data_IF_252449175218
#
_entry.id   IF_252449175218
#
_cell.length_a   1.000
_cell.length_b   1.000
_cell.length_c   1.000
_cell.angle_alpha   90.00
_cell.angle_beta   90.00
_cell.angle_gamma   90.00
#
_symmetry.space_group_name_H-M   'P 1'
#
loop_
_entity.id
_entity.type
_entity.pdbx_description
1 polymer ?
#
# COMPACT_ATOMS: atom_id res chain seq x y z
N UNK A 1 -3.42 7.29 -20.45
CA UNK A 1 -2.16 7.38 -20.32
C UNK A 1 -1.85 7.85 -18.44
N UNK A 2 -1.54 7.31 -17.73
CA UNK A 2 -1.09 7.29 -16.63
C UNK A 2 0.26 7.69 -16.17
N UNK A 3 0.28 8.59 -14.83
CA UNK A 3 1.56 8.74 -14.62
C UNK A 3 1.75 7.61 -14.25
N UNK A 4 3.71 7.16 -14.38
CA UNK A 4 4.45 6.41 -13.65
C UNK A 4 5.50 7.16 -13.01
N UNK A 5 5.67 6.20 -11.96
CA UNK A 5 6.59 6.09 -10.33
C UNK A 5 7.75 5.48 -10.56
N UNK A 6 8.70 6.11 -10.58
CA UNK A 6 9.80 4.71 -10.88
C UNK A 6 10.34 4.23 -9.34
N UNK A 7 10.54 3.26 -9.38
CA UNK A 7 11.16 2.53 -8.28
C UNK A 7 11.95 2.95 -7.74
N UNK A 8 12.76 3.40 -8.25
CA UNK A 8 14.88 3.42 -8.75
C UNK A 8 15.56 2.52 -8.47
N UNK A 9 14.78 1.34 -9.37
CA UNK A 9 15.63 0.04 -9.97
C UNK A 9 15.12 0.08 -11.62
N UNK A 10 16.08 -0.28 -12.30
CA UNK A 10 15.48 -0.41 -13.70
C UNK A 10 15.33 -1.83 -13.53
N UNK A 11 15.32 -2.53 -12.80
CA UNK A 11 14.90 -4.72 -13.22
C UNK A 11 13.41 -4.48 -12.25
N UNK A 12 13.11 -3.31 -11.75
CA UNK A 12 11.73 -3.94 -10.68
C UNK A 12 10.88 -2.72 -11.73
N UNK A 13 11.59 -1.81 -12.40
CA UNK A 13 10.51 -1.36 -13.21
C UNK A 13 9.84 -2.06 -13.94
N UNK A 14 10.85 -2.68 -14.46
CA UNK A 14 11.15 -3.48 -15.90
C UNK A 14 9.83 -4.83 -15.40
N UNK A 15 9.86 -5.17 -13.84
CA UNK A 15 8.95 -6.39 -13.76
C UNK A 15 7.53 -5.61 -13.20
N UNK A 16 6.94 -4.67 -13.43
CA UNK A 16 6.11 -3.96 -12.95
C UNK A 16 5.59 -3.19 -13.54
N UNK A 17 6.10 -3.01 -15.29
CA UNK A 17 5.46 -2.41 -16.08
C UNK A 17 5.78 -2.55 -17.46
N UNK A 18 6.80 -3.27 -17.67
CA UNK A 18 7.88 -3.42 -18.93
C UNK A 18 8.73 -2.55 -19.24
N UNK A 19 9.08 -1.70 -18.41
CA UNK A 19 9.63 -0.28 -19.41
C UNK A 19 10.42 -0.10 -17.93
N UNK A 20 12.04 0.25 -18.16
CA UNK A 20 13.11 0.29 -17.32
C UNK A 20 12.96 1.39 -16.39
N UNK A 21 12.23 2.27 -16.98
CA UNK A 21 11.72 4.15 -16.84
C UNK A 21 10.20 4.02 -15.98
N UNK A 22 9.63 3.60 -16.13
CA UNK A 22 8.21 3.32 -16.23
C UNK A 22 8.42 1.86 -14.59
N UNK A 23 7.64 3.02 -13.23
CA UNK A 23 7.73 2.12 -11.93
C UNK A 23 5.79 1.47 -12.00
N UNK A 24 5.63 1.97 -10.88
CA UNK A 24 4.34 2.11 -10.35
C UNK A 24 3.61 3.17 -11.29
N UNK A 25 2.25 2.40 -11.68
CA UNK A 25 1.54 3.12 -11.87
C UNK A 25 0.20 4.17 -11.51
N UNK A 26 -0.14 5.45 -11.75
CA UNK A 26 -1.15 5.92 -10.51
C UNK A 26 -2.31 5.53 -11.49
N UNK A 27 -3.54 5.57 -10.57
CA UNK A 27 -4.94 4.97 -11.10
C UNK A 27 -5.00 3.51 -10.49
N UNK A 28 -3.91 2.91 -9.91
CA UNK A 28 -3.92 1.45 -9.56
C UNK A 28 -3.25 1.22 -8.31
N UNK A 29 -3.65 0.02 -8.42
CA UNK A 29 -2.50 -0.54 -6.35
C UNK A 29 -1.38 -1.75 -7.12
N UNK A 30 -0.60 -1.31 -6.10
CA UNK A 30 0.48 -2.28 -6.60
C UNK A 30 0.93 -2.57 -5.38
N UNK A 31 0.99 -3.76 -5.37
CA UNK A 31 1.37 -4.71 -4.12
C UNK A 31 2.76 -5.05 -3.89
N UNK A 32 3.97 -4.80 -3.22
CA UNK A 32 5.00 -5.72 -3.11
C UNK A 32 5.40 -6.96 -2.15
N UNK A 33 5.58 -7.51 -2.20
CA UNK A 33 5.29 -9.00 -1.30
C UNK A 33 6.85 -9.86 -1.38
N UNK A 34 7.29 -9.88 -0.17
CA UNK A 34 8.34 -10.84 0.07
C UNK A 34 8.76 -10.96 1.53
N UNK A 35 9.85 -11.40 1.71
CA UNK A 35 10.30 -11.55 2.82
C UNK A 35 10.88 -9.96 3.58
N UNK A 36 10.75 -10.08 4.98
CA UNK A 36 11.30 -9.21 5.86
C UNK A 36 13.15 -8.64 5.60
N UNK A 37 13.27 -7.51 5.03
CA UNK A 37 14.60 -7.22 4.53
C UNK A 37 14.85 -7.94 3.23
N UNK A 38 13.76 -7.52 2.56
CA UNK A 38 14.07 -7.62 1.25
C UNK A 38 14.03 -6.25 0.08
N UNK A 39 13.59 -5.47 1.31
CA UNK A 39 13.86 -3.95 0.33
C UNK A 39 12.94 -3.42 0.09
N UNK A 40 11.60 -3.93 0.82
CA UNK A 40 10.09 -3.40 0.12
C UNK A 40 9.84 -2.10 0.63
N UNK A 41 10.26 -1.60 1.78
CA UNK A 41 10.10 -0.27 2.34
C UNK A 41 10.91 0.47 2.15
N UNK A 42 12.26 -0.11 1.65
CA UNK A 42 13.05 0.62 1.34
C UNK A 42 12.90 1.05 -0.55
N UNK A 43 12.51 0.76 -1.23
CA UNK A 43 11.11 0.66 -2.46
C UNK A 43 9.89 1.66 -2.24
N UNK A 44 9.13 1.22 -1.44
CA UNK A 44 7.96 1.60 -1.42
C UNK A 44 8.17 3.19 -0.64
N UNK A 45 8.32 2.82 0.71
CA UNK A 45 8.37 4.35 1.24
C UNK A 45 9.17 5.12 1.33
N UNK A 46 10.52 4.67 0.71
CA UNK A 46 11.91 5.82 0.24
C UNK A 46 12.23 6.24 -1.19
N UNK A 47 11.82 5.29 -1.97
CA UNK A 47 12.45 5.41 -3.21
C UNK A 47 11.05 5.79 -4.15
N UNK A 48 10.22 5.35 -3.83
CA UNK A 48 8.62 5.72 -5.29
C UNK A 48 8.08 6.93 -4.28
N UNK A 49 8.08 7.28 -2.94
CA UNK A 49 7.76 8.28 -2.66
C UNK A 49 8.68 9.61 -2.99
N UNK A 50 9.92 9.28 -2.59
CA UNK A 50 10.60 10.46 -3.16
C UNK A 50 10.46 10.27 -4.94
N UNK A 51 10.20 9.84 -5.38
CA UNK A 51 10.47 9.76 -6.81
C UNK A 51 8.72 10.31 -7.47
N UNK A 52 7.48 10.20 -6.37
CA UNK A 52 6.54 10.54 -6.65
C UNK A 52 6.53 12.11 -6.12
N UNK A 53 6.95 12.56 -4.97
CA UNK A 53 7.01 14.07 -4.54
C UNK A 53 7.90 15.37 -5.42
N UNK A 54 8.70 14.27 -6.76
CA UNK A 54 9.86 15.26 -7.39
C UNK A 54 8.35 15.16 -8.77
N UNK A 55 7.46 14.28 -9.13
CA UNK A 55 6.24 14.70 -9.94
C UNK A 55 5.43 15.17 -9.27
N UNK A 56 5.48 16.49 -8.16
CA UNK A 56 4.25 17.01 -7.93
C UNK A 56 3.18 16.45 -6.67
N UNK A 57 3.19 14.94 -6.59
CA UNK A 57 2.53 14.23 -6.07
C UNK A 57 2.80 14.15 -4.40
N UNK A 58 1.39 14.40 -3.90
CA UNK A 58 1.21 14.55 -2.67
C UNK A 58 0.54 12.60 -2.32
N UNK A 59 1.71 12.45 -0.93
CA UNK A 59 1.80 11.52 -0.73
C UNK A 59 1.11 10.76 0.67
N UNK A 60 -0.01 9.97 1.06
CA UNK A 60 0.07 9.83 2.47
C UNK A 60 0.40 8.29 2.84
N UNK A 61 1.51 8.23 3.76
CA UNK A 61 2.17 6.95 4.19
C UNK A 61 1.61 6.40 5.08
N UNK A 62 1.16 5.46 5.12
CA UNK A 62 0.44 5.05 6.33
C UNK A 62 1.27 3.76 7.10
N UNK A 63 1.71 3.82 8.23
CA UNK A 63 2.67 3.07 8.75
C UNK A 63 2.33 2.25 9.72
N UNK A 64 2.17 0.62 9.34
CA UNK A 64 1.25 -0.01 10.01
C UNK A 64 2.13 -0.60 12.01
N UNK A 65 3.26 -0.87 11.79
CA UNK A 65 4.28 -0.59 12.04
C UNK A 65 4.74 0.20 13.38
N UNK A 66 4.58 1.17 13.00
CA UNK A 66 5.23 2.79 13.40
C UNK A 66 6.66 2.33 13.54
N UNK A 67 7.43 2.07 12.38
CA UNK A 67 8.44 1.65 12.31
C UNK A 67 9.36 2.73 11.27
N UNK A 68 8.82 3.45 10.45
CA UNK A 68 9.63 4.46 9.80
C UNK A 68 10.02 5.57 10.04
N UNK A 69 10.97 5.38 10.61
CA UNK A 69 11.75 6.80 11.16
C UNK A 69 11.79 8.04 10.21
N UNK A 70 11.46 9.32 10.52
CA UNK A 70 11.33 10.27 10.24
C UNK A 70 12.86 10.87 9.60
N UNK A 71 14.02 10.24 10.34
CA UNK A 71 15.64 10.11 9.64
C UNK A 71 15.80 9.91 8.85
N UNK A 72 15.23 8.16 8.67
CA UNK A 72 15.46 7.16 7.75
C UNK A 72 15.10 7.98 6.70
N UNK A 73 13.77 8.19 6.86
CA UNK A 73 13.17 8.91 5.02
C UNK A 73 13.77 9.86 4.61
N UNK A 74 14.25 11.33 5.34
CA UNK A 74 15.01 12.06 4.97
C UNK A 74 16.32 11.40 4.12
N UNK A 75 17.07 10.68 4.78
CA UNK A 75 18.62 10.02 4.25
C UNK A 75 18.29 9.28 3.15
N UNK A 76 16.79 9.14 3.01
CA UNK A 76 16.68 8.47 1.15
C UNK A 76 16.03 9.33 -0.03
N UNK A 77 16.04 10.56 1.03
CA UNK A 77 15.65 11.97 -0.30
C UNK A 77 14.06 11.89 -0.07
N UNK A 78 13.37 11.53 0.87
CA UNK A 78 11.95 11.94 1.19
C UNK A 78 12.17 13.43 2.04
N UNK A 79 11.08 13.94 1.51
CA UNK A 79 10.52 15.17 2.11
C UNK A 79 9.30 15.06 2.93
N UNK A 80 9.94 15.64 4.40
CA UNK A 80 8.76 14.74 5.46
C UNK A 80 7.96 16.29 6.03
N UNK A 81 8.14 17.61 5.25
CA UNK A 81 7.23 18.52 4.90
C UNK A 81 5.35 17.95 5.13
N UNK A 82 4.86 18.57 6.25
CA UNK A 82 3.23 18.12 5.89
C UNK A 82 2.71 18.94 4.53
N UNK A 83 3.48 19.66 3.48
CA UNK A 83 2.90 20.06 2.25
C UNK A 83 3.03 18.90 1.22
N UNK A 84 3.95 18.49 1.77
CA UNK A 84 4.46 16.85 0.98
C UNK A 84 4.27 15.71 1.03
N UNK A 85 4.18 15.38 2.49
CA UNK A 85 3.77 13.97 3.37
C UNK A 85 2.78 14.12 4.32
N UNK A 86 2.17 13.31 4.62
CA UNK A 86 1.06 13.08 5.07
C UNK A 86 1.22 11.36 6.01
N UNK A 87 2.57 11.17 7.13
CA UNK A 87 2.41 9.99 7.50
C UNK A 87 1.56 10.13 8.87
N UNK A 88 0.84 8.86 9.03
CA UNK A 88 -0.10 8.45 9.57
C UNK A 88 -0.31 6.93 10.58
N UNK A 89 0.29 6.83 11.73
CA UNK A 89 0.52 5.68 11.83
C UNK A 89 -1.09 4.61 12.50
N UNK A 90 -1.06 3.90 12.13
CA UNK A 90 -2.35 2.94 12.04
C UNK A 90 -1.95 1.27 12.55
N UNK A 91 -3.22 0.60 13.23
CA UNK A 91 -2.99 -0.75 13.05
C UNK A 91 -3.89 -1.34 12.89
N UNK A 92 -5.03 -0.94 12.93
CA UNK A 92 -6.20 -1.38 12.25
C UNK A 92 -6.60 -1.37 11.25
N UNK A 93 -7.05 -2.55 9.84
CA UNK A 93 -8.00 -2.35 8.77
C UNK A 93 -9.26 -1.46 8.36
N UNK A 94 -9.78 -1.43 9.57
CA UNK A 94 -10.81 -0.91 9.51
C UNK A 94 -10.55 0.90 9.42
N UNK A 95 -9.57 1.36 10.65
CA UNK A 95 -9.31 2.69 10.61
C UNK A 95 -8.75 3.15 9.02
N UNK A 96 -7.54 2.74 8.54
CA UNK A 96 -7.29 2.12 6.94
C UNK A 96 -8.40 2.55 5.98
N UNK A 97 -9.38 1.58 6.05
CA UNK A 97 -10.26 1.35 4.98
C UNK A 97 -11.63 3.08 5.22
N UNK A 98 -11.23 3.78 6.75
CA UNK A 98 -12.04 4.78 7.08
C UNK A 98 -11.40 5.84 6.41
N UNK A 99 -9.51 6.07 6.35
CA UNK A 99 -9.12 7.43 6.01
C UNK A 99 -9.13 7.15 5.04
N UNK A 100 -8.85 5.95 3.97
CA UNK A 100 -9.54 6.05 2.50
C UNK A 100 -10.17 6.56 2.24
N UNK A 101 -11.87 6.04 2.55
CA UNK A 101 -12.67 6.68 2.24
C UNK A 101 -13.32 7.75 2.23
N UNK A 102 -13.02 8.16 3.84
CA UNK A 102 -13.28 9.88 3.67
C UNK A 102 -12.49 10.66 2.65
N UNK A 103 -11.16 10.32 2.52
CA UNK A 103 -10.22 10.91 1.79
C UNK A 103 -10.88 11.03 0.22
N UNK A 104 -11.40 9.65 0.14
CA UNK A 104 -11.64 9.92 -1.50
C UNK A 104 -13.21 10.90 -1.90
N UNK A 105 -13.86 10.43 -0.53
CA UNK A 105 -15.01 11.51 -0.16
C UNK A 105 -14.82 13.01 -0.77
N UNK A 106 -13.81 13.42 0.27
CA UNK A 106 -13.50 14.99 -0.36
C UNK A 106 -13.18 15.03 -1.12
N UNK A 107 -11.95 14.27 -2.10
CA UNK A 107 -11.19 14.15 -3.19
C UNK A 107 -12.21 14.40 -4.18
N UNK A 108 -13.65 13.72 -4.52
CA UNK A 108 -14.71 13.53 -5.34
C UNK A 108 -15.37 14.80 -5.39
N UNK A 109 -15.58 15.48 -4.07
CA UNK A 109 -16.49 16.89 -3.73
C UNK A 109 -15.27 17.59 -4.50
N UNK A 110 -14.50 17.93 -4.83
CA UNK A 110 -13.47 18.82 -5.02
C UNK A 110 -13.28 19.05 -7.23
N UNK A 111 -13.61 20.38 -7.06
CA UNK A 111 -13.29 20.64 -8.91
C UNK A 111 -12.44 19.71 -9.32
N UNK A 112 -12.65 19.09 -10.57
CA UNK A 112 -11.35 18.58 -11.15
C UNK A 112 -9.72 19.22 -10.74
N UNK A 113 -9.63 20.44 -11.61
CA UNK A 113 -8.96 21.25 -12.13
C UNK A 113 -8.28 21.64 -10.54
N UNK A 114 -8.99 21.39 -9.64
CA UNK A 114 -8.30 21.59 -7.97
C UNK A 114 -7.74 20.63 -7.54
N UNK A 115 -7.95 19.40 -8.16
CA UNK A 115 -7.63 17.79 -7.42
C UNK A 115 -6.51 17.41 -7.60
N UNK A 116 -5.38 17.43 -6.59
CA UNK A 116 -3.98 16.93 -6.34
C UNK A 116 -3.74 15.35 -6.97
N UNK A 117 -2.77 15.48 -7.51
CA UNK A 117 -2.28 13.85 -7.49
C UNK A 117 -1.90 13.54 -6.05
N UNK A 118 -2.39 12.05 -5.79
CA UNK A 118 -2.15 11.43 -4.36
C UNK A 118 -1.43 10.04 -4.37
N UNK A 119 -0.90 9.51 -3.67
CA UNK A 119 -0.46 8.50 -3.46
C UNK A 119 -0.60 8.15 -2.52
N UNK A 120 -1.24 7.42 -2.27
CA UNK A 120 -1.19 5.92 -0.63
C UNK A 120 -0.21 5.27 -0.64
N UNK A 121 0.22 5.04 0.27
CA UNK A 121 1.61 3.78 0.15
C UNK A 121 1.28 3.65 2.01
N UNK A 122 1.24 2.40 1.81
CA UNK A 122 1.08 1.36 3.47
C UNK A 122 1.77 -0.08 3.70
N UNK A 123 2.75 0.73 4.60
CA UNK A 123 3.78 -0.19 5.09
C UNK A 123 4.03 -1.38 6.25
N UNK A 124 3.14 -1.78 6.39
CA UNK A 124 2.80 -2.83 5.77
C UNK A 124 1.38 -3.92 5.82
N UNK A 125 0.70 -3.90 4.34
CA UNK A 125 -0.47 -4.67 4.68
C UNK A 125 -0.92 -5.69 5.77
N UNK A 126 0.04 -6.47 5.97
CA UNK A 126 0.08 -8.01 6.70
C UNK A 126 -0.03 -8.16 8.12
N UNK A 127 0.37 -6.30 8.22
CA UNK A 127 0.56 -6.31 9.69
C UNK A 127 -0.79 -5.62 10.51
N UNK A 128 -1.77 -5.07 9.54
CA UNK A 128 -3.07 -4.28 9.99
C UNK A 128 -3.74 -5.11 11.07
N UNK A 129 -4.26 -5.28 11.82
CA UNK A 129 -4.86 -5.80 12.23
C UNK A 129 -6.12 -5.88 12.47
N UNK A 130 -7.82 -6.79 12.77
CA UNK A 130 -9.14 -6.66 12.41
C UNK A 130 -9.19 -6.49 14.01
N UNK A 131 -10.84 -6.06 14.55
CA UNK A 131 -10.84 -6.09 16.08
C UNK A 131 -10.89 -7.68 16.90
N UNK A 132 -11.04 -8.58 15.95
CA UNK A 132 -10.87 -9.93 16.09
C UNK A 132 -9.00 -10.70 16.91
N UNK A 133 -8.58 -10.03 15.89
CA UNK A 133 -6.92 -10.01 15.99
C UNK A 133 -6.53 -9.56 18.11
N UNK A 134 -7.42 -8.14 17.84
CA UNK A 134 -6.98 -7.90 19.16
C UNK A 134 -8.12 -8.21 20.43
N UNK A 135 -9.11 -8.83 20.10
CA UNK A 135 -9.75 -9.40 21.24
C UNK A 135 -9.39 -10.52 21.47
N UNK A 136 -8.60 -11.76 20.50
CA UNK A 136 -7.76 -12.61 20.56
C UNK A 136 -6.90 -12.49 21.51
N UNK A 137 -6.23 -11.79 21.00
CA UNK A 137 -4.63 -11.59 21.76
C UNK A 137 -5.01 -11.03 23.35
N UNK A 138 -5.66 -10.10 23.42
CA UNK A 138 -6.20 -9.58 25.15
C UNK A 138 -6.65 -11.13 26.00
N UNK A 139 -7.50 -12.02 25.39
CA UNK A 139 -7.84 -12.99 25.30
C UNK A 139 -6.61 -14.11 25.89
N UNK A 140 -5.69 -13.68 25.17
CA UNK A 140 -4.04 -14.52 25.42
C UNK A 140 -4.17 -15.40 24.28
N UNK A 141 -5.08 -15.89 23.08
CA UNK A 141 -5.36 -16.82 22.26
C UNK A 141 -4.10 -16.01 21.28
N UNK A 142 -2.96 -16.59 21.16
CA UNK A 142 -1.60 -16.07 20.30
C UNK A 142 -1.94 -16.38 18.30
N UNK A 143 -3.05 -17.24 18.36
CA UNK A 143 -3.61 -18.19 17.09
C UNK A 143 -4.33 -16.73 16.07
N UNK A 144 -5.12 -16.43 16.82
CA UNK A 144 -5.54 -15.03 15.22
C UNK A 144 -6.68 -15.75 15.02
N UNK A 145 -6.91 -14.66 13.92
CA UNK A 145 -7.88 -15.25 13.28
C UNK A 145 -7.99 -15.55 11.75
N UNK A 146 -7.41 -16.77 11.24
CA UNK A 146 -6.74 -17.39 10.22
C UNK A 146 -7.75 -16.82 8.96
N UNK A 147 -9.10 -16.60 9.29
CA UNK A 147 -9.51 -16.76 8.11
C UNK A 147 -10.00 -14.91 7.94
N UNK A 148 -10.66 -14.20 8.38
CA UNK A 148 -11.33 -13.23 8.14
C UNK A 148 -10.13 -12.24 8.08
N UNK A 149 -9.34 -11.81 8.56
CA UNK A 149 -7.74 -10.86 8.31
C UNK A 149 -7.77 -11.07 6.77
N UNK A 150 -7.49 -12.12 5.92
CA UNK A 150 -7.49 -12.45 4.88
C UNK A 150 -8.70 -11.56 3.79
N UNK A 151 -9.47 -12.28 4.00
CA UNK A 151 -11.13 -11.73 3.66
C UNK A 151 -11.22 -10.26 3.68
N UNK A 152 -10.20 -9.50 4.62
CA UNK A 152 -10.77 -7.91 5.51
C UNK A 152 -9.64 -7.29 4.42
N UNK A 153 -8.82 -7.56 4.52
CA UNK A 153 -7.57 -7.04 3.78
C UNK A 153 -7.85 -7.51 2.20
N UNK A 154 -8.44 -8.78 1.41
CA UNK A 154 -8.99 -8.29 0.40
C UNK A 154 -10.11 -7.26 -0.08
N UNK A 155 -10.75 -6.71 1.19
CA UNK A 155 -11.83 -6.14 0.98
C UNK A 155 -11.47 -4.83 0.46
N UNK A 156 -10.30 -4.44 1.73
CA UNK A 156 -9.78 -3.12 1.28
C UNK A 156 -9.20 -2.91 0.03
N UNK A 157 -8.63 -3.58 -0.48
CA UNK A 157 -7.73 -3.82 -1.83
C UNK A 157 -8.53 -3.45 -2.52
N UNK A 158 -9.99 -4.16 -2.60
CA UNK A 158 -10.85 -4.48 -3.46
C UNK A 158 -11.76 -2.93 -3.93
N UNK A 159 -11.78 -2.13 -2.55
CA UNK A 159 -12.69 -1.29 -2.50
C UNK A 159 -11.62 0.08 -2.82
N UNK A 160 -10.72 -0.12 -2.29
CA UNK A 160 -9.60 1.07 -2.88
C UNK A 160 -9.51 0.99 -4.82
N UNK A 161 -9.49 -0.09 -5.29
CA UNK A 161 -9.28 -0.13 -6.58
C UNK A 161 -10.41 0.54 -6.97
N UNK A 162 -11.47 -0.09 -7.07
CA UNK A 162 -12.72 0.62 -7.32
C UNK A 162 -12.97 2.10 -7.01
N UNK A 163 -12.63 2.92 -5.81
CA UNK A 163 -12.35 4.59 -5.44
C UNK A 163 -11.26 4.96 -6.51
N UNK A 164 -10.10 4.26 -6.55
CA UNK A 164 -9.06 5.35 -7.32
C UNK A 164 -9.26 4.88 -8.61
N UNK A 165 -9.78 3.97 -9.32
CA UNK A 165 -9.67 3.59 -10.79
C UNK A 165 -9.67 4.75 -11.54
N UNK A 166 -10.17 5.59 -11.28
CA UNK A 166 -10.94 6.84 -12.06
C UNK A 166 -9.88 8.08 -12.21
N UNK A 167 -8.93 8.28 -11.00
CA UNK A 167 -8.84 9.62 -10.89
C UNK A 167 -7.37 9.11 -10.69
N UNK A 168 -6.44 10.81 -10.71
CA UNK A 168 -5.17 10.51 -10.15
C UNK A 168 -4.72 10.42 -9.00
N UNK A 169 -5.16 8.90 -8.19
CA UNK A 169 -4.86 8.65 -6.81
C UNK A 169 -4.02 7.51 -7.42
N UNK A 170 -2.67 6.75 -6.60
CA UNK A 170 -2.99 5.41 -6.99
C UNK A 170 -2.17 5.13 -5.34
N UNK A 171 -2.06 3.87 -5.21
CA UNK A 171 -1.74 3.33 -3.93
C UNK A 171 -0.51 2.52 -4.55
N UNK A 172 0.34 2.11 -3.27
CA UNK A 172 1.22 0.98 -2.58
C UNK A 172 1.12 0.56 -1.66
N UNK A 173 1.47 -0.71 -1.92
CA UNK A 173 1.64 -1.61 -0.30
C UNK A 173 2.77 -2.49 -0.43
N UNK A 174 2.95 -2.62 1.05
CA UNK A 174 4.06 -3.65 1.14
C UNK A 174 3.48 -4.91 1.59
N UNK A 175 3.69 -6.10 1.87
CA UNK A 175 3.16 -7.63 2.77
C UNK A 175 4.51 -8.17 2.77
N UNK A 176 4.50 -9.06 3.91
CA UNK A 176 5.84 -9.98 4.03
C UNK A 176 5.36 -11.10 3.11
N UNK A 177 6.06 -12.05 3.00
CA UNK A 177 6.22 -13.39 2.24
C UNK A 177 5.65 -14.04 3.17
N UNK A 178 5.63 -14.09 4.43
CA UNK A 178 5.39 -14.99 5.40
C UNK A 178 3.52 -14.86 5.43
N UNK A 179 3.20 -13.82 5.33
CA UNK A 179 1.89 -13.38 5.47
C UNK A 179 0.64 -13.71 3.95
N UNK A 180 1.93 -13.73 3.00
CA UNK A 180 1.21 -13.81 1.85
C UNK A 180 1.44 -15.39 1.03
N UNK A 181 2.43 -16.10 1.51
CA UNK A 181 2.30 -17.20 1.09
C UNK A 181 1.33 -17.87 1.31
N UNK A 182 0.53 -17.26 2.24
CA UNK A 182 -0.79 -18.14 2.28
C UNK A 182 -1.89 -17.58 1.55
N UNK A 183 -1.59 -16.14 0.94
CA UNK A 183 -2.33 -15.23 0.32
C UNK A 183 -1.75 -15.22 -1.18
N UNK A 184 -0.86 -16.10 -1.80
CA UNK A 184 -0.57 -15.98 -2.93
C UNK A 184 0.11 -17.78 -3.33
N UNK A 185 -0.47 -18.75 -2.63
CA UNK A 185 -0.33 -19.95 -3.16
C UNK A 185 -1.19 -20.07 -4.07
N UNK A 186 -0.44 -21.11 -5.29
CA UNK A 186 -1.19 -21.01 -6.40
C UNK A 186 -2.18 -22.10 -6.09
N UNK A 187 -1.97 -23.19 -4.85
CA UNK A 187 -2.00 -24.09 -4.57
C UNK A 187 -3.76 -23.93 -3.73
N UNK A 188 -3.73 -22.66 -3.23
CA UNK A 188 -4.62 -22.17 -1.86
C UNK A 188 -5.97 -21.39 -2.44
N UNK A 189 -6.66 -22.38 -3.05
CA UNK A 189 -8.13 -21.52 -4.29
C UNK A 189 -8.89 -21.26 -3.56
N UNK A 190 -9.29 -21.96 -1.75
CA UNK A 190 -10.07 -21.54 -0.68
C UNK A 190 -9.79 -19.94 -0.12
N UNK A 191 -8.68 -19.30 0.12
CA UNK A 191 -8.23 -18.63 0.37
C UNK A 191 -8.68 -17.50 0.07
N UNK A 192 -8.95 -16.19 0.63
CA UNK A 192 -8.94 -14.60 0.64
C UNK A 192 -7.65 -14.15 -0.43
N UNK A 193 -6.58 -15.53 -0.34
CA UNK A 193 -5.22 -14.93 -1.50
C UNK A 193 -5.68 -15.03 -2.82
N UNK A 194 -6.33 -15.76 -3.16
CA UNK A 194 -7.14 -15.42 -4.70
C UNK A 194 -7.62 -14.24 -4.85
N UNK A 195 -8.70 -13.57 -4.14
CA UNK A 195 -9.84 -12.65 -3.88
C UNK A 195 -8.36 -11.35 -4.38
N UNK A 196 -7.54 -11.39 -2.77
CA UNK A 196 -6.20 -10.19 -3.09
C UNK A 196 -5.40 -10.21 -3.77
N UNK A 197 -4.90 -11.40 -4.86
CA UNK A 197 -4.10 -11.09 -6.19
C UNK A 197 -5.35 -10.69 -6.74
N UNK A 198 -6.34 -11.01 -7.54
CA UNK A 198 -6.82 -10.39 -8.46
C UNK A 198 -8.01 -9.05 -8.10
N UNK A 199 -7.98 -8.72 -6.96
CA UNK A 199 -7.81 -7.67 -6.70
C UNK A 199 -7.17 -6.46 -6.99
N UNK A 200 -6.14 -7.06 -6.73
CA UNK A 200 -4.73 -5.85 -6.92
C UNK A 200 -4.68 -5.59 -8.57
N UNK A 201 -4.38 -4.53 -8.98
CA UNK A 201 -4.02 -3.67 -10.36
C UNK A 201 -2.42 -5.04 -10.54
N UNK A 202 -1.77 -4.99 -9.64
CA UNK A 202 -0.25 -5.61 -9.56
C UNK A 202 0.43 -6.52 -8.34
N UNK A 203 0.35 -7.65 -8.26
CA UNK A 203 1.42 -8.49 -7.68
C UNK A 203 2.43 -8.16 -7.84
N UNK A 204 3.88 -7.88 -7.36
CA UNK A 204 4.91 -8.01 -7.45
C UNK A 204 5.77 -9.12 -6.23
N UNK A 205 6.75 -10.69 -6.36
CA UNK A 205 7.02 -10.55 -5.67
C UNK A 205 8.69 -10.72 -5.70
N UNK A 206 8.63 -10.46 -4.53
CA UNK A 206 10.18 -9.66 -4.42
C UNK A 206 11.08 -11.11 -3.37
#
# INVERSE_FOLDING_TARGET
>A
PTDWISTGSYALNYLVSGDFHKGVPMGKVTVFAGESGAGKSYFASGNIVKNAQQQGIFVVLIDSENALDEAWLHALGVDTDESKLLKLSMSMIDDVAKTISTFMKDYKAMAEEDRPKVLFVIDSLGMLLTPTDVDQFDKGDMKGDMGRKPKALTALVRNTVNMIGSYNVGMVCTNHTYASQDMFDPDDKISGGQGFIYASSIVIAM
#
